data_IF_306997676089
#
_entry.id   IF_306997676089
#
_cell.length_a   1.000
_cell.length_b   1.000
_cell.length_c   1.000
_cell.angle_alpha   90.00
_cell.angle_beta   90.00
_cell.angle_gamma   90.00
#
_symmetry.space_group_name_H-M   'P 1'
#
loop_
_entity.id
_entity.type
_entity.pdbx_description
1 polymer ?
#
# COMPACT_ATOMS: atom_id res chain seq x y z
N UNK A 1 -0.77 -6.00 -21.56
CA UNK A 1 -0.66 -5.43 -19.97
C UNK A 1 -0.57 -6.32 -19.18
N UNK A 2 0.26 -5.59 -17.88
CA UNK A 2 0.98 -6.66 -17.25
C UNK A 2 -0.12 -7.50 -16.29
N UNK A 3 0.16 -8.88 -15.86
CA UNK A 3 -0.95 -9.63 -15.09
C UNK A 3 -0.90 -9.18 -13.81
N UNK A 4 -2.07 -9.01 -12.96
CA UNK A 4 -2.17 -8.92 -11.32
C UNK A 4 -2.36 -10.32 -10.53
N UNK A 5 -1.40 -10.65 -9.64
CA UNK A 5 -1.32 -11.57 -9.20
C UNK A 5 -2.70 -11.94 -7.60
N UNK A 6 -3.23 -10.44 -7.77
CA UNK A 6 -4.73 -10.44 -6.88
C UNK A 6 -5.69 -10.85 -8.34
N UNK A 7 -5.63 -11.05 -9.15
CA UNK A 7 -6.70 -11.48 -10.09
C UNK A 7 -7.51 -12.77 -9.60
N UNK A 8 -6.48 -13.76 -9.20
CA UNK A 8 -7.09 -15.49 -8.71
C UNK A 8 -8.38 -14.96 -7.58
N UNK A 9 -7.72 -14.29 -6.40
CA UNK A 9 -8.29 -14.00 -5.51
C UNK A 9 -9.62 -12.89 -6.11
N UNK A 10 -9.75 -12.08 -6.72
CA UNK A 10 -10.76 -11.71 -6.80
C UNK A 10 -11.96 -12.12 -7.82
N UNK A 11 -11.25 -13.13 -8.35
CA UNK A 11 -12.45 -14.22 -9.02
C UNK A 11 -12.88 -15.19 -7.80
N UNK A 12 -11.87 -15.58 -6.93
CA UNK A 12 -12.88 -15.96 -6.14
C UNK A 12 -13.63 -15.68 -4.90
N UNK A 13 -13.43 -14.26 -4.35
CA UNK A 13 -14.08 -13.72 -3.61
C UNK A 13 -15.75 -13.43 -4.46
N UNK A 14 -15.68 -13.40 -5.43
CA UNK A 14 -16.65 -13.13 -6.53
C UNK A 14 -17.64 -14.31 -6.60
N UNK A 15 -17.56 -15.61 -6.49
CA UNK A 15 -18.32 -16.49 -5.99
C UNK A 15 -18.83 -16.42 -4.88
N UNK A 16 -18.33 -15.75 -3.39
CA UNK A 16 -18.68 -16.25 -2.07
C UNK A 16 -19.35 -15.03 -1.58
N UNK A 17 -19.43 -13.36 -2.55
CA UNK A 17 -19.63 -12.18 -2.48
C UNK A 17 -20.52 -11.91 -3.55
N UNK A 18 -22.06 -11.09 -2.75
CA UNK A 18 -22.61 -10.91 -3.84
C UNK A 18 -22.14 -9.32 -4.46
N UNK A 19 -21.21 -8.70 -3.62
CA UNK A 19 -20.55 -7.34 -3.92
C UNK A 19 -18.61 -7.33 -3.52
N UNK A 20 -18.53 -7.21 -4.21
CA UNK A 20 -17.04 -6.73 -4.39
C UNK A 20 -16.24 -5.06 -4.30
N UNK A 21 -15.42 -4.84 -3.82
CA UNK A 21 -14.59 -3.48 -3.57
C UNK A 21 -13.49 -3.83 -3.86
N UNK A 22 -12.93 -2.65 -4.78
CA UNK A 22 -11.12 -3.09 -5.69
C UNK A 22 -11.14 -1.79 -4.86
N UNK A 23 -10.79 -1.28 -3.63
CA UNK A 23 -9.95 0.07 -3.45
C UNK A 23 -8.43 0.07 -3.39
N UNK A 24 -7.50 1.35 -3.63
CA UNK A 24 -6.26 1.41 -3.62
C UNK A 24 -5.74 2.52 -4.57
N UNK A 25 -4.76 3.16 -4.59
CA UNK A 25 -4.39 4.56 -5.02
C UNK A 25 -4.91 4.98 -6.76
N UNK A 26 -4.53 5.87 -6.67
CA UNK A 26 -5.07 6.57 -8.17
C UNK A 26 -4.05 6.12 -8.93
N UNK A 27 -4.25 5.29 -10.03
CA UNK A 27 -3.55 5.03 -11.42
C UNK A 27 -2.61 3.76 -10.69
N UNK A 28 -3.34 3.17 -9.99
CA UNK A 28 -2.91 1.74 -9.45
C UNK A 28 -2.93 0.74 -10.34
N UNK A 29 -3.98 1.06 -11.60
CA UNK A 29 -4.27 -0.10 -12.70
C UNK A 29 -5.77 -0.73 -12.10
N UNK A 30 -6.61 -0.08 -11.18
CA UNK A 30 -7.81 -0.91 -10.19
C UNK A 30 -8.89 -0.81 -11.86
N UNK A 31 -9.22 -0.23 -12.51
CA UNK A 31 -10.27 -0.17 -13.84
C UNK A 31 -9.79 -0.79 -14.65
N UNK A 32 -8.91 -0.50 -14.96
CA UNK A 32 -8.02 -1.82 -15.91
C UNK A 32 -8.24 -2.87 -15.33
N UNK A 33 -8.24 -3.41 -14.46
CA UNK A 33 -8.33 -4.88 -14.04
C UNK A 33 -9.62 -5.35 -13.94
N UNK A 34 -10.51 -4.63 -13.18
CA UNK A 34 -12.30 -5.13 -13.07
C UNK A 34 -12.55 -5.09 -14.55
N UNK A 35 -12.37 -4.25 -15.50
CA UNK A 35 -12.77 -4.70 -16.85
C UNK A 35 -12.29 -5.23 -17.68
N UNK A 36 -11.03 -6.06 -17.50
CA UNK A 36 -10.39 -7.11 -17.68
C UNK A 36 -10.96 -8.67 -17.19
N UNK A 37 -10.91 -8.76 -16.10
CA UNK A 37 -11.93 -9.67 -15.08
C UNK A 37 -12.94 -10.10 -15.41
N UNK A 38 -13.36 -8.97 -15.56
CA UNK A 38 -15.31 -8.85 -15.26
C UNK A 38 -15.79 -8.23 -16.71
N UNK A 39 -14.91 -8.46 -18.05
CA UNK A 39 -14.77 -7.74 -19.69
C UNK A 39 -16.81 -8.38 -19.87
N UNK A 40 -17.73 -9.14 -19.22
CA UNK A 40 -18.86 -9.24 -19.97
C UNK A 40 -20.21 -7.95 -18.93
N UNK A 41 -19.36 -7.68 -17.81
CA UNK A 41 -19.92 -6.75 -17.12
C UNK A 41 -20.43 -5.55 -17.61
N UNK A 42 -21.57 -4.84 -17.16
CA UNK A 42 -21.59 -3.04 -17.94
C UNK A 42 -21.05 -2.14 -16.93
N UNK A 43 -20.21 -1.37 -17.94
CA UNK A 43 -19.05 -0.38 -17.14
C UNK A 43 -19.45 0.98 -16.97
N UNK A 44 -19.99 1.39 -15.71
CA UNK A 44 -20.79 2.79 -15.16
C UNK A 44 -19.41 3.27 -14.72
N UNK A 45 -19.17 4.19 -15.36
CA UNK A 45 -18.05 5.52 -14.38
C UNK A 45 -19.16 6.53 -14.17
N UNK A 46 -19.25 6.76 -12.57
CA UNK A 46 -19.48 8.08 -11.69
C UNK A 46 -18.90 9.30 -12.47
N UNK A 47 -18.01 9.07 -12.94
CA UNK A 47 -17.53 10.63 -13.20
C UNK A 47 -18.18 11.39 -14.49
N UNK A 48 -18.80 10.73 -15.35
CA UNK A 48 -19.51 10.72 -16.47
C UNK A 48 -21.18 11.31 -15.79
N UNK A 49 -21.33 12.91 -16.20
CA UNK A 49 -22.32 13.38 -15.93
C UNK A 49 -23.95 12.46 -15.96
N UNK A 50 -23.69 12.13 -17.45
CA UNK A 50 -25.25 10.92 -17.43
C UNK A 50 -25.32 10.01 -16.74
N UNK A 51 -24.09 9.34 -16.40
CA UNK A 51 -24.18 8.06 -15.76
C UNK A 51 -24.78 8.50 -13.92
N UNK A 52 -24.26 9.36 -13.75
CA UNK A 52 -24.00 10.18 -12.30
C UNK A 52 -25.72 10.69 -12.19
N UNK A 53 -26.58 11.14 -13.15
CA UNK A 53 -27.35 11.79 -13.23
C UNK A 53 -28.39 10.76 -13.13
N UNK A 54 -28.83 9.17 -13.82
CA UNK A 54 -29.13 8.40 -14.03
C UNK A 54 -29.18 7.09 -12.62
N UNK A 55 -27.77 7.67 -11.70
CA UNK A 55 -27.39 6.85 -10.71
C UNK A 55 -28.51 7.43 -9.04
N UNK A 56 -28.57 8.59 -9.39
CA UNK A 56 -28.81 9.48 -8.21
C UNK A 56 -30.40 10.31 -8.85
N UNK A 57 -30.95 9.80 -9.86
CA UNK A 57 -32.38 10.51 -9.80
C UNK A 57 -33.67 8.79 -9.69
N UNK A 58 -32.82 7.66 -9.70
CA UNK A 58 -33.74 6.71 -9.71
C UNK A 58 -32.73 5.23 -9.65
N UNK A 59 -32.02 5.28 -8.32
CA UNK A 59 -30.81 4.45 -7.80
C UNK A 59 -31.49 3.41 -8.09
N UNK A 60 -32.40 2.65 -7.70
CA UNK A 60 -32.86 1.17 -7.34
C UNK A 60 -33.18 0.80 -9.08
N UNK A 61 -33.97 1.58 -9.70
CA UNK A 61 -33.56 0.78 -11.18
C UNK A 61 -32.35 1.31 -12.34
N UNK A 62 -31.53 1.84 -11.65
CA UNK A 62 -29.88 1.77 -12.30
C UNK A 62 -29.47 0.33 -11.58
N UNK A 63 -29.60 -0.21 -10.66
CA UNK A 63 -28.64 -1.10 -10.26
C UNK A 63 -29.47 -2.08 -10.66
N UNK A 64 -31.29 -2.02 -10.60
CA UNK A 64 -32.06 -3.66 -10.99
C UNK A 64 -31.21 -3.83 -12.41
N UNK A 65 -31.33 -2.78 -13.35
CA UNK A 65 -31.25 -2.61 -14.70
C UNK A 65 -30.01 -3.52 -15.34
N UNK A 66 -28.74 -3.92 -13.93
CA UNK A 66 -27.70 -4.29 -14.66
C UNK A 66 -27.86 -5.85 -13.54
N UNK A 67 -28.58 -6.08 -13.04
CA UNK A 67 -28.58 -7.23 -12.12
C UNK A 67 -28.20 -8.94 -12.62
N UNK A 68 -28.46 -8.65 -13.88
CA UNK A 68 -28.62 -10.31 -14.37
C UNK A 68 -26.84 -10.27 -15.16
N UNK A 69 -26.74 -9.01 -15.54
CA UNK A 69 -25.56 -9.17 -16.74
C UNK A 69 -24.09 -9.07 -15.54
N UNK A 70 -24.20 -8.30 -14.35
CA UNK A 70 -23.47 -7.77 -13.42
C UNK A 70 -23.01 -6.39 -14.05
N UNK A 71 -22.36 -5.76 -12.96
CA UNK A 71 -22.22 -4.38 -13.14
C UNK A 71 -20.53 -3.54 -12.52
N UNK A 72 -20.08 -3.26 -13.28
CA UNK A 72 -18.71 -2.28 -13.00
C UNK A 72 -19.13 -1.41 -12.72
N UNK A 73 -18.96 -0.72 -11.08
CA UNK A 73 -19.42 0.49 -10.21
C UNK A 73 -18.16 1.58 -10.28
N UNK A 74 -17.88 2.68 -10.99
CA UNK A 74 -16.23 2.84 -11.05
C UNK A 74 -16.61 4.95 -10.44
N UNK A 75 -16.12 4.96 -9.08
CA UNK A 75 -15.88 6.05 -8.45
C UNK A 75 -17.23 5.93 -7.78
N UNK A 76 -17.55 5.32 -6.96
CA UNK A 76 -18.49 4.52 -6.54
C UNK A 76 -19.34 5.25 -5.13
N UNK A 77 -18.17 6.09 -4.83
CA UNK A 77 -18.15 6.99 -3.55
C UNK A 77 -18.87 7.77 -3.78
N UNK A 78 -19.34 8.77 -5.47
CA UNK A 78 -19.86 9.89 -5.72
C UNK A 78 -21.29 9.49 -5.48
N UNK A 79 -21.99 8.42 -5.40
CA UNK A 79 -23.60 8.58 -5.38
C UNK A 79 -23.51 7.43 -3.88
N UNK A 80 -23.43 7.99 -2.64
CA UNK A 80 -23.74 7.43 -1.66
C UNK A 80 -24.50 6.59 -1.76
N UNK A 81 -25.81 7.00 -1.92
CA UNK A 81 -27.05 6.21 -1.50
C UNK A 81 -27.63 5.00 -2.43
N UNK A 82 -26.41 4.84 -3.51
CA UNK A 82 -25.92 3.96 -4.11
C UNK A 82 -26.29 2.50 -2.97
N UNK A 83 -25.23 2.97 -2.10
CA UNK A 83 -25.35 1.76 -1.28
C UNK A 83 -25.94 1.21 -0.21
N UNK A 84 -26.87 1.85 -0.01
CA UNK A 84 -28.40 1.80 0.77
C UNK A 84 -29.39 0.66 -0.32
N UNK A 85 -29.79 1.03 -1.61
CA UNK A 85 -29.89 0.43 -2.08
C UNK A 85 -29.75 -1.09 -2.83
N UNK A 86 -28.54 -1.28 -2.85
CA UNK A 86 -27.39 -1.98 -3.37
C UNK A 86 -27.38 -3.01 -2.17
N UNK A 87 -27.70 -2.44 -0.94
CA UNK A 87 -27.98 -3.82 0.14
C UNK A 87 -29.14 -4.76 0.03
N UNK A 88 -30.48 -3.89 -0.31
CA UNK A 88 -31.71 -4.44 -0.43
C UNK A 88 -31.77 -5.53 -1.85
N UNK A 89 -31.14 -4.55 -3.09
CA UNK A 89 -31.59 -6.32 -4.51
C UNK A 89 -30.47 -7.08 -3.74
N UNK A 90 -29.02 -6.92 -3.27
CA UNK A 90 -28.47 -8.13 -3.40
C UNK A 90 -29.04 -9.32 -1.55
N UNK A 91 -29.56 -8.46 -0.99
CA UNK A 91 -30.33 -9.65 -0.31
C UNK A 91 -31.45 -9.97 -0.74
N UNK A 92 -32.58 -9.35 -2.07
CA UNK A 92 -33.43 -10.27 -2.56
C UNK A 92 -32.62 -11.18 -3.83
N UNK A 93 -31.73 -10.85 -4.09
CA UNK A 93 -31.28 -11.92 -5.28
C UNK A 93 -30.59 -12.82 -5.00
N UNK A 94 -29.78 -12.90 -3.85
CA UNK A 94 -28.85 -13.75 -3.50
C UNK A 94 -27.70 -14.26 -4.30
N UNK A 95 -27.75 -13.42 -5.61
CA UNK A 95 -26.82 -13.47 -6.33
C UNK A 95 -25.42 -13.06 -6.19
N UNK A 96 -24.24 -13.89 -6.33
CA UNK A 96 -22.72 -13.55 -6.37
C UNK A 96 -22.08 -12.91 -7.08
N UNK A 97 -21.18 -11.63 -6.21
CA UNK A 97 -20.15 -11.35 -7.41
C UNK A 97 -21.11 -10.40 -8.57
N UNK A 98 -22.02 -9.77 -8.50
CA UNK A 98 -23.13 -8.93 -9.33
C UNK A 98 -22.22 -7.52 -9.62
N UNK A 99 -22.22 -7.10 -8.40
CA UNK A 99 -21.74 -5.83 -8.48
C UNK A 99 -20.42 -5.50 -8.15
N UNK A 100 -19.08 -4.83 -9.27
CA UNK A 100 -18.22 -4.72 -8.26
C UNK A 100 -17.93 -3.03 -8.47
N UNK A 101 -17.33 -3.05 -7.13
CA UNK A 101 -17.32 -0.85 -6.80
C UNK A 101 -15.84 -0.88 -6.76
N UNK A 102 -15.40 0.07 -7.59
CA UNK A 102 -14.07 0.89 -7.92
C UNK A 102 -13.89 2.02 -6.82
N UNK A 103 -12.98 2.35 -6.36
CA UNK A 103 -12.52 4.16 -6.18
C UNK A 103 -11.77 4.37 -5.78
N UNK A 104 -11.11 5.76 -6.15
CA UNK A 104 -9.61 6.13 -5.64
C UNK A 104 -9.57 6.61 -4.22
N UNK A 105 -11.02 7.40 -3.88
CA UNK A 105 -11.11 7.76 -2.36
C UNK A 105 -11.63 6.74 -1.21
N UNK A 106 -10.83 6.02 -0.71
CA UNK A 106 -10.88 4.73 -0.09
C UNK A 106 -11.48 5.25 0.61
N UNK A 107 -10.86 6.47 1.89
CA UNK A 107 -12.04 6.67 2.97
C UNK A 107 -13.57 6.41 2.73
N UNK A 108 -13.77 7.44 1.84
CA UNK A 108 -15.53 7.72 1.76
C UNK A 108 -15.79 6.34 1.49
N UNK A 109 -15.49 5.64 0.19
CA UNK A 109 -15.85 4.41 -0.43
C UNK A 109 -16.06 3.31 1.13
N UNK A 110 -14.77 3.00 1.55
CA UNK A 110 -15.55 2.18 2.61
C UNK A 110 -16.33 2.34 4.26
N UNK A 111 -16.12 3.73 4.56
CA UNK A 111 -17.01 4.52 5.33
C UNK A 111 -18.78 3.67 4.80
N UNK A 112 -18.89 4.07 3.58
CA UNK A 112 -20.18 4.03 3.12
C UNK A 112 -20.83 2.41 3.25
N UNK A 113 -19.04 1.17 2.81
CA UNK A 113 -19.73 -0.09 3.01
C UNK A 113 -20.11 -0.27 4.04
N UNK A 114 -18.99 0.30 4.90
CA UNK A 114 -18.91 -0.16 6.64
C UNK A 114 -20.65 -0.21 6.98
N UNK A 115 -21.01 1.03 6.65
CA UNK A 115 -22.77 1.38 7.39
C UNK A 115 -23.54 0.38 6.33
N UNK A 116 -23.40 0.21 5.20
CA UNK A 116 -24.71 -0.23 4.44
C UNK A 116 -24.28 -1.95 4.14
N UNK A 117 -23.71 -2.27 3.95
CA UNK A 117 -22.97 -3.57 2.99
C UNK A 117 -21.88 -4.36 4.02
N UNK A 118 -22.03 -4.11 5.36
CA UNK A 118 -21.50 -4.78 5.73
C UNK A 118 -21.96 -6.33 6.15
N UNK A 119 -20.94 -7.75 5.89
CA UNK A 119 -21.24 -9.09 5.77
C UNK A 119 -21.58 -9.31 4.28
N UNK A 120 -21.92 -8.02 3.32
CA UNK A 120 -21.98 -8.46 1.75
C UNK A 120 -20.73 -7.78 0.71
N UNK A 121 -20.01 -7.36 1.24
CA UNK A 121 -18.80 -7.03 0.48
C UNK A 121 -17.54 -7.53 0.47
N UNK A 122 -16.91 -8.39 -0.19
CA UNK A 122 -15.28 -8.77 -0.35
C UNK A 122 -14.26 -7.29 -0.19
N UNK A 123 -13.63 -6.93 0.56
CA UNK A 123 -12.72 -5.46 0.14
C UNK A 123 -11.59 -5.94 0.14
N UNK A 124 -11.09 -5.62 -1.42
CA UNK A 124 -9.38 -5.62 -1.89
C UNK A 124 -8.78 -4.62 -2.16
N UNK A 125 -7.61 -4.35 -1.73
CA UNK A 125 -6.72 -3.57 -1.98
C UNK A 125 -6.01 -3.76 -3.02
N UNK A 126 -5.80 -2.89 -4.42
CA UNK A 126 -4.70 -3.02 -5.22
C UNK A 126 -3.63 -2.04 -5.38
N UNK A 127 -2.65 -2.34 -5.20
CA UNK A 127 -1.58 -1.60 -5.47
C UNK A 127 -1.00 -1.48 -6.27
N UNK A 128 0.02 -0.52 -6.44
CA UNK A 128 1.47 -0.45 -7.53
C UNK A 128 1.86 -1.97 -8.16
N UNK A 129 2.43 -1.80 -8.74
CA UNK A 129 2.93 -3.37 -9.17
C UNK A 129 4.03 -3.90 -8.12
N UNK A 130 3.94 -5.06 -7.96
CA UNK A 130 5.00 -5.89 -7.13
C UNK A 130 6.22 -6.70 -8.01
N UNK A 131 7.35 -6.49 -7.10
CA UNK A 131 8.53 -7.02 -8.25
C UNK A 131 8.27 -8.10 -8.66
N UNK A 132 7.50 -8.89 -8.47
CA UNK A 132 6.85 -10.37 -8.71
C UNK A 132 6.07 -10.34 -9.87
N UNK A 133 5.40 -8.92 -9.85
CA UNK A 133 4.22 -8.71 -11.42
C UNK A 133 5.15 -8.54 -12.30
N UNK A 134 6.27 -7.30 -12.17
CA UNK A 134 7.29 -7.18 -13.03
C UNK A 134 8.10 -7.79 -13.32
N UNK A 135 8.93 -8.84 -12.98
CA UNK A 135 9.32 -9.83 -12.93
C UNK A 135 8.81 -10.88 -14.54
N UNK A 136 7.15 -11.61 -13.67
CA UNK A 136 6.63 -11.71 -14.97
C UNK A 136 6.42 -11.12 -16.10
N UNK A 137 6.51 -10.08 -16.19
CA UNK A 137 6.03 -9.28 -17.07
C UNK A 137 7.69 -9.13 -17.64
N UNK A 138 8.82 -9.19 -17.13
CA UNK A 138 10.05 -8.93 -18.07
C UNK A 138 10.07 -7.75 -17.56
N UNK A 139 9.93 -6.59 -17.06
CA UNK A 139 9.58 -5.12 -17.09
C UNK A 139 10.44 -4.76 -15.71
N UNK A 140 10.86 -5.96 -15.24
CA UNK A 140 11.80 -5.70 -13.99
C UNK A 140 13.22 -5.37 -14.13
N UNK A 141 13.98 -3.94 -13.24
CA UNK A 141 15.00 -3.22 -13.84
C UNK A 141 16.01 -4.23 -13.46
N UNK A 142 17.28 -4.71 -13.77
CA UNK A 142 18.37 -5.28 -13.45
C UNK A 142 19.21 -4.94 -12.04
N UNK A 143 19.48 -3.57 -12.14
CA UNK A 143 19.97 -2.52 -10.93
C UNK A 143 19.07 -2.02 -9.63
N UNK A 144 19.21 -2.18 -8.61
CA UNK A 144 18.95 -1.74 -7.41
C UNK A 144 18.32 -0.60 -7.65
N UNK A 145 19.12 0.52 -8.33
CA UNK A 145 19.24 1.85 -8.35
C UNK A 145 17.74 2.47 -8.77
N UNK A 146 18.01 2.10 -10.34
CA UNK A 146 16.62 1.82 -10.91
C UNK A 146 15.49 1.91 -11.02
N UNK A 147 15.01 0.09 -9.71
CA UNK A 147 13.76 0.28 -9.27
C UNK A 147 13.02 0.79 -8.10
N UNK A 148 14.36 1.08 -6.90
CA UNK A 148 14.16 2.01 -6.09
C UNK A 148 13.57 3.74 -6.49
N UNK A 149 14.37 4.11 -7.82
CA UNK A 149 14.26 5.67 -8.75
C UNK A 149 12.94 5.19 -9.26
N UNK A 150 12.67 4.27 -9.96
CA UNK A 150 11.14 4.35 -10.89
C UNK A 150 10.27 4.19 -9.99
N UNK A 151 10.17 3.09 -9.04
CA UNK A 151 8.90 2.81 -8.20
C UNK A 151 8.30 1.92 -9.02
N UNK A 152 6.99 1.90 -8.83
CA UNK A 152 6.07 0.47 -9.58
C UNK A 152 4.61 1.35 -9.44
N UNK A 153 4.85 2.17 -10.11
CA UNK A 153 2.93 2.93 -10.52
C UNK A 153 3.11 2.71 -12.05
N UNK A 154 1.39 1.92 -12.58
CA UNK A 154 1.55 0.82 -13.92
C UNK A 154 2.00 2.75 -15.20
N UNK A 155 1.33 3.78 -15.15
CA UNK A 155 2.02 4.54 -15.98
C UNK A 155 3.53 5.01 -16.59
N UNK A 156 4.16 4.09 -15.63
CA UNK A 156 5.96 4.56 -15.57
C UNK A 156 6.02 3.18 -16.96
N UNK A 157 5.37 2.27 -16.81
CA UNK A 157 5.72 0.98 -17.82
C UNK A 157 4.59 0.62 -19.18
N UNK A 158 3.16 1.38 -18.93
CA UNK A 158 2.46 1.48 -19.66
C UNK A 158 2.43 2.69 -20.85
N UNK A 159 3.29 3.60 -20.36
CA UNK A 159 3.67 4.43 -21.13
C UNK A 159 4.83 5.10 -21.04
N UNK A 160 4.93 5.69 -22.66
CA UNK A 160 6.85 6.62 -22.95
C UNK A 160 6.70 8.16 -21.70
N UNK A 161 6.65 7.99 -20.40
CA UNK A 161 6.66 8.72 -19.47
C UNK A 161 7.63 8.75 -18.63
N UNK A 162 8.47 9.77 -18.22
CA UNK A 162 9.63 9.23 -17.34
C UNK A 162 8.82 9.42 -15.36
N UNK A 163 9.93 8.65 -14.75
CA UNK A 163 9.85 9.06 -13.42
C UNK A 163 9.75 10.41 -12.92
N UNK A 164 10.83 11.21 -13.24
CA UNK A 164 10.72 13.32 -13.09
C UNK A 164 9.69 13.93 -13.78
N UNK A 165 8.82 12.71 -14.79
CA UNK A 165 7.61 14.02 -15.11
C UNK A 165 6.45 13.43 -14.76
N UNK A 166 6.52 11.73 -13.99
CA UNK A 166 5.24 11.40 -13.53
C UNK A 166 4.78 11.49 -11.82
N UNK A 167 5.94 11.54 -11.46
CA UNK A 167 5.62 11.60 -10.14
C UNK A 167 5.11 13.40 -9.41
N UNK A 168 6.16 14.54 -9.73
CA UNK A 168 6.12 15.86 -9.57
C UNK A 168 4.10 15.53 -9.89
N UNK A 169 3.67 15.41 -11.27
CA UNK A 169 2.42 15.64 -11.92
C UNK A 169 1.40 14.79 -11.22
N UNK A 170 1.51 13.61 -10.41
CA UNK A 170 0.80 12.70 -9.52
C UNK A 170 0.30 13.64 -8.38
N UNK A 171 1.58 14.30 -7.68
CA UNK A 171 1.71 14.80 -6.55
C UNK A 171 0.87 16.13 -6.37
N UNK A 172 1.37 16.58 -7.82
CA UNK A 172 0.38 17.97 -7.97
C UNK A 172 -1.48 17.77 -8.15
N UNK A 173 -1.78 17.15 -9.22
CA UNK A 173 -2.85 16.68 -9.65
C UNK A 173 -3.66 15.77 -8.68
N UNK A 174 -3.32 14.69 -8.35
CA UNK A 174 -4.24 14.00 -7.22
C UNK A 174 -4.03 14.23 -5.89
N UNK A 175 -2.56 14.03 -5.40
CA UNK A 175 -2.70 14.13 -3.98
C UNK A 175 -3.17 15.78 -3.37
N UNK A 176 -2.78 16.34 -4.38
CA UNK A 176 -2.97 18.19 -3.57
C UNK A 176 -4.81 18.12 -3.45
N UNK A 177 -5.04 17.77 -4.75
CA UNK A 177 -6.63 17.68 -4.98
C UNK A 177 -7.46 17.17 -3.79
N UNK A 178 -6.72 15.60 -3.89
CA UNK A 178 -7.82 14.69 -2.81
C UNK A 178 -7.76 15.60 -1.58
N UNK A 179 -6.70 16.49 -1.37
CA UNK A 179 -6.41 16.50 0.55
C UNK A 179 -7.15 18.04 0.44
N UNK A 180 -7.95 18.89 -0.72
CA UNK A 180 -8.45 20.10 -0.82
C UNK A 180 -9.96 19.70 -0.32
N UNK A 181 -10.45 18.43 -1.19
CA UNK A 181 -11.79 17.84 -0.84
C UNK A 181 -12.11 17.77 0.66
N UNK A 182 -10.85 17.15 1.46
CA UNK A 182 -11.19 16.74 2.75
C UNK A 182 -10.59 18.71 4.02
N UNK A 183 -11.87 18.62 4.31
CA UNK A 183 -11.82 20.05 4.88
C UNK A 183 -10.81 20.43 5.76
N UNK A 184 -10.23 19.71 6.13
CA UNK A 184 -8.73 19.46 7.23
C UNK A 184 -7.29 20.31 6.51
N UNK A 185 -7.00 20.46 5.79
CA UNK A 185 -6.01 21.10 5.10
C UNK A 185 -6.41 22.31 4.31
N UNK A 186 -6.22 22.97 5.21
CA UNK A 186 -6.38 24.83 5.01
C UNK A 186 -5.08 25.63 4.09
N UNK A 187 -3.92 24.84 4.39
CA UNK A 187 -2.59 26.02 3.89
C UNK A 187 -1.82 24.39 3.04
N UNK A 188 -1.93 24.40 2.25
CA UNK A 188 -1.18 23.76 0.84
C UNK A 188 0.58 23.57 1.22
N UNK A 189 1.25 24.39 1.01
CA UNK A 189 2.09 25.06 1.73
C UNK A 189 2.52 24.40 2.61
N UNK A 190 2.45 23.88 4.08
CA UNK A 190 2.41 23.47 4.85
C UNK A 190 2.26 21.89 5.15
N UNK A 191 0.89 21.75 4.10
CA UNK A 191 1.14 20.16 3.94
C UNK A 191 2.03 19.69 3.12
N UNK A 192 2.65 20.62 2.12
CA UNK A 192 3.97 20.27 0.89
C UNK A 192 5.09 19.72 2.34
N UNK A 193 5.37 21.07 2.83
CA UNK A 193 6.15 20.84 3.98
C UNK A 193 6.22 19.74 4.67
N UNK A 194 4.96 19.50 5.11
CA UNK A 194 4.73 17.93 5.84
C UNK A 194 5.14 16.68 5.14
N UNK A 195 4.46 16.90 4.24
CA UNK A 195 4.81 15.90 2.99
C UNK A 195 6.23 15.26 2.95
N UNK A 196 7.38 16.67 2.60
CA UNK A 196 8.83 16.27 2.48
C UNK A 196 9.42 15.76 3.98
N UNK A 197 8.56 16.51 4.98
CA UNK A 197 9.09 16.47 6.07
C UNK A 197 8.80 14.65 6.36
N UNK A 198 7.47 14.27 6.20
CA UNK A 198 7.72 12.74 6.55
C UNK A 198 8.21 11.87 5.34
N UNK A 199 8.71 12.45 4.27
CA UNK A 199 9.88 11.78 3.23
C UNK A 199 11.12 11.38 3.94
N UNK A 200 11.66 12.44 4.69
CA UNK A 200 12.73 12.21 5.35
C UNK A 200 12.86 11.74 6.58
N UNK A 201 11.51 10.89 7.11
CA UNK A 201 10.94 10.50 7.83
C UNK A 201 11.33 8.87 7.62
N UNK A 202 11.53 8.39 6.58
CA UNK A 202 11.13 6.99 6.18
C UNK A 202 11.71 5.88 7.20
N UNK A 203 11.19 4.99 7.31
CA UNK A 203 12.07 3.91 8.37
C UNK A 203 11.86 4.56 9.54
N UNK A 204 11.42 5.36 10.06
CA UNK A 204 11.72 6.09 11.90
C UNK A 204 10.31 6.40 12.25
N UNK A 205 10.87 6.24 13.34
CA UNK A 205 9.74 6.15 14.62
C UNK A 205 8.86 7.43 14.47
N UNK A 206 7.63 7.77 14.69
CA UNK A 206 6.63 9.15 14.41
C UNK A 206 6.37 9.52 15.37
N UNK A 207 7.11 10.80 15.57
CA UNK A 207 7.03 11.76 16.63
C UNK A 207 5.78 12.82 15.85
N UNK A 208 4.64 12.50 16.19
CA UNK A 208 3.31 13.45 15.49
C UNK A 208 3.54 14.85 16.14
N UNK A 209 4.50 15.18 17.60
CA UNK A 209 4.35 16.17 18.09
C UNK A 209 6.10 17.32 17.54
N UNK A 210 7.04 16.44 17.68
CA UNK A 210 8.32 16.88 16.68
C UNK A 210 7.91 17.60 15.74
N UNK A 211 6.92 16.45 15.01
CA UNK A 211 7.01 16.80 13.04
C UNK A 211 5.55 18.01 13.06
N UNK A 212 4.92 18.22 14.15
CA UNK A 212 4.06 19.44 14.51
C UNK A 212 4.52 20.74 14.46
N UNK A 213 5.49 20.45 15.75
CA UNK A 213 6.28 21.93 15.95
C UNK A 213 7.24 22.36 14.83
N UNK A 214 8.39 21.66 14.03
CA UNK A 214 8.65 21.57 12.60
C UNK A 214 8.20 22.14 11.32
N UNK A 215 6.30 21.81 11.20
CA UNK A 215 5.54 22.21 10.38
C UNK A 215 5.19 23.54 10.38
N UNK A 216 4.93 23.79 12.07
CA UNK A 216 4.38 25.06 12.46
C UNK A 216 2.63 24.64 12.69
N UNK A 217 2.24 22.95 13.05
CA UNK A 217 0.97 23.11 13.23
C UNK A 217 0.27 21.85 14.36
N UNK A 218 -0.61 22.18 15.05
CA UNK A 218 -0.79 21.14 16.19
C UNK A 218 -0.81 19.83 15.46
N UNK A 219 -0.30 19.07 16.87
CA UNK A 219 -0.55 17.73 16.60
C UNK A 219 -1.56 17.14 16.34
N UNK A 220 -3.10 17.33 16.32
CA UNK A 220 -3.88 16.25 15.99
C UNK A 220 -4.33 16.88 14.46
N UNK A 221 -3.97 18.23 13.86
CA UNK A 221 -3.70 18.40 12.13
C UNK A 221 -2.67 17.22 11.94
N UNK A 222 -0.80 17.25 12.34
CA UNK A 222 -0.59 16.31 12.01
C UNK A 222 -0.98 14.60 11.93
N UNK A 223 -1.89 14.38 12.88
CA UNK A 223 -2.53 13.36 13.38
C UNK A 223 -3.85 12.90 12.26
N UNK A 224 -4.38 13.84 11.61
CA UNK A 224 -5.94 13.85 10.61
C UNK A 224 -4.39 14.23 8.87
N UNK A 225 -3.54 14.77 9.00
CA UNK A 225 -3.11 14.65 7.47
C UNK A 225 -2.18 12.86 7.58
N UNK A 226 -1.82 12.34 8.35
CA UNK A 226 -1.00 11.06 8.40
C UNK A 226 -2.27 10.61 8.01
N UNK A 227 -3.52 10.11 9.23
CA UNK A 227 -4.31 9.54 8.43
C UNK A 227 -5.42 9.82 6.54
N UNK A 228 -5.21 10.84 6.74
CA UNK A 228 -5.39 11.04 5.22
C UNK A 228 -4.32 10.38 4.33
N UNK A 229 -3.14 10.62 4.13
CA UNK A 229 -1.94 9.87 3.79
C UNK A 229 -2.36 8.28 3.54
N UNK A 230 -2.58 7.72 5.05
CA UNK A 230 -2.64 6.42 4.50
C UNK A 230 -3.79 6.11 3.75
N UNK A 231 -5.18 6.58 4.16
CA UNK A 231 -6.49 6.35 3.33
C UNK A 231 -6.11 6.57 1.96
N UNK A 232 -5.12 7.28 1.56
CA UNK A 232 -4.69 7.51 0.15
C UNK A 232 -3.92 6.41 -0.29
N UNK A 233 -3.46 5.68 0.60
CA UNK A 233 -2.11 5.07 -0.14
C UNK A 233 -0.90 5.44 0.12
N UNK A 234 -0.91 6.49 0.20
CA UNK A 234 0.51 7.17 0.25
C UNK A 234 1.47 6.55 1.40
N UNK A 235 1.09 6.71 2.49
CA UNK A 235 2.21 6.32 3.70
C UNK A 235 1.59 4.62 3.99
N UNK A 236 2.40 4.19 5.04
CA UNK A 236 1.85 2.81 5.57
C UNK A 236 2.77 3.57 6.87
N UNK A 237 1.53 3.26 7.95
CA UNK A 237 2.12 3.15 9.66
C UNK A 237 2.73 1.61 10.04
N UNK A 238 3.94 1.27 9.90
CA UNK A 238 4.33 -0.33 10.36
C UNK A 238 4.45 -0.03 12.25
N UNK A 239 3.37 -0.73 12.77
CA UNK A 239 2.93 -0.89 14.20
C UNK A 239 4.00 -1.22 14.79
N UNK A 240 4.74 -1.42 15.89
CA UNK A 240 5.07 -2.09 16.71
C UNK A 240 4.80 -3.71 17.25
N UNK A 241 5.52 -4.80 17.03
CA UNK A 241 5.00 -6.26 17.36
C UNK A 241 4.96 -6.33 19.21
N UNK A 242 3.99 -6.89 19.42
CA UNK A 242 3.46 -6.73 20.95
C UNK A 242 3.32 -8.41 21.40
N UNK A 243 3.93 -9.07 21.51
CA UNK A 243 4.02 -10.00 22.05
C UNK A 243 4.55 -10.32 23.38
N UNK A 244 3.98 -10.74 24.78
CA UNK A 244 4.32 -10.99 25.91
C UNK A 244 5.90 -11.71 26.25
N UNK A 245 6.46 -11.13 25.08
CA UNK A 245 8.55 -11.03 25.65
C UNK A 245 8.77 -10.12 26.63
N UNK A 246 8.27 -10.03 28.27
CA UNK A 246 9.01 -9.45 29.55
C UNK A 246 9.64 -8.04 29.07
N UNK A 247 9.59 -7.66 27.98
CA UNK A 247 9.93 -6.39 27.11
C UNK A 247 9.56 -4.97 27.01
N UNK A 248 9.63 -3.90 27.64
CA UNK A 248 8.84 -2.97 27.18
C UNK A 248 9.27 -2.17 25.66
N UNK A 249 8.78 -2.57 24.77
CA UNK A 249 8.81 -2.10 23.18
C UNK A 249 8.25 -0.76 23.20
N UNK A 250 8.54 -0.28 21.90
CA UNK A 250 7.98 1.29 21.75
C UNK A 250 6.72 1.09 21.20
N UNK A 251 5.61 2.01 21.74
CA UNK A 251 4.26 2.44 21.35
C UNK A 251 4.43 2.86 19.90
N UNK A 252 5.35 4.26 19.38
CA UNK A 252 5.17 4.72 17.93
C UNK A 252 5.65 3.67 16.85
N UNK A 253 4.61 4.26 16.06
CA UNK A 253 5.01 3.48 14.58
C UNK A 253 6.05 3.85 14.00
N UNK A 254 6.65 2.99 12.71
CA UNK A 254 7.49 3.94 12.08
C UNK A 254 6.55 3.86 10.68
N UNK A 255 7.04 4.78 9.97
CA UNK A 255 6.86 5.86 8.76
C UNK A 255 7.02 5.01 7.42
N UNK A 256 6.37 4.40 6.34
CA UNK A 256 6.98 4.47 5.11
C UNK A 256 5.59 4.29 4.29
N UNK A 257 6.19 4.58 2.67
CA UNK A 257 5.54 4.90 1.56
C UNK A 257 5.15 3.77 0.91
N UNK A 258 4.19 3.93 0.13
CA UNK A 258 3.60 2.60 -0.43
C UNK A 258 4.42 2.45 -1.90
N UNK A 259 5.24 3.60 -2.23
CA UNK A 259 5.77 3.70 -3.30
C UNK A 259 7.58 4.00 -3.53
N UNK A 260 8.32 3.52 -3.71
CA UNK A 260 10.22 4.51 -3.49
C UNK A 260 9.94 5.44 -4.71
N UNK A 261 9.55 5.13 -5.99
CA UNK A 261 9.40 6.53 -6.67
C UNK A 261 8.73 7.79 -6.53
N UNK A 262 7.84 7.84 -5.85
CA UNK A 262 6.97 8.67 -5.16
C UNK A 262 8.02 8.97 -3.94
N UNK A 263 8.49 8.44 -3.13
CA UNK A 263 9.11 8.60 -2.22
C UNK A 263 10.49 9.70 -2.70
N UNK A 264 10.88 9.03 -3.64
CA UNK A 264 12.27 9.70 -4.02
C UNK A 264 12.01 11.21 -4.87
N UNK A 265 10.89 11.11 -5.28
CA UNK A 265 10.12 12.81 -6.45
C UNK A 265 9.97 13.71 -4.62
N UNK A 266 9.55 12.85 -3.87
CA UNK A 266 9.32 13.85 -2.49
C UNK A 266 10.58 14.52 -2.13
N UNK A 267 11.42 13.69 -1.80
CA UNK A 267 12.59 13.95 -1.57
C UNK A 267 13.50 14.80 -2.52
N UNK A 268 13.21 15.05 -3.48
CA UNK A 268 13.93 15.84 -4.84
C UNK A 268 14.78 15.27 -5.42
N UNK A 269 14.85 13.88 -5.28
CA UNK A 269 16.20 13.01 -5.95
C UNK A 269 15.32 12.92 -7.43
N UNK A 270 16.17 13.61 -8.33
CA UNK A 270 15.98 13.70 -9.69
C UNK A 270 16.17 12.28 -10.75
N UNK A 271 17.09 11.92 -10.69
CA UNK A 271 18.27 10.77 -11.22
C UNK A 271 18.39 9.38 -10.38
N UNK A 272 18.37 8.41 -11.06
CA UNK A 272 18.78 7.29 -10.57
C UNK A 272 20.13 7.55 -9.45
N UNK A 273 21.22 8.18 -10.44
CA UNK A 273 22.52 8.32 -9.86
C UNK A 273 22.82 9.12 -8.26
N UNK A 274 21.49 9.83 -8.40
CA UNK A 274 21.99 10.61 -6.96
C UNK A 274 21.27 9.89 -6.02
N UNK A 275 20.67 8.93 -5.95
CA UNK A 275 20.32 7.84 -5.08
C UNK A 275 21.24 7.14 -4.29
N UNK A 276 22.51 6.22 -4.99
CA UNK A 276 23.91 5.73 -4.66
C UNK A 276 24.47 6.09 -3.27
N UNK A 277 24.51 7.64 -3.46
CA UNK A 277 25.02 8.58 -3.00
C UNK A 277 24.21 9.01 -1.62
N UNK A 278 22.82 8.92 -1.46
CA UNK A 278 21.96 9.60 -0.64
C UNK A 278 21.82 9.30 0.67
N UNK A 279 21.86 9.84 1.39
CA UNK A 279 22.07 9.29 3.16
C UNK A 279 20.87 8.94 3.34
N UNK A 280 19.76 8.71 2.72
CA UNK A 280 18.31 7.97 2.61
C UNK A 280 18.27 6.61 1.80
N UNK A 281 19.46 6.32 1.43
CA UNK A 281 19.48 5.25 0.56
C UNK A 281 19.86 3.66 1.74
N UNK A 282 20.13 3.56 2.48
CA UNK A 282 19.13 3.03 3.59
C UNK A 282 17.57 2.74 4.17
N UNK A 283 17.38 4.00 4.38
CA UNK A 283 15.72 3.77 4.54
C UNK A 283 15.04 3.76 3.32
N UNK A 284 15.48 4.15 2.03
CA UNK A 284 14.56 3.58 0.76
C UNK A 284 14.49 2.47 0.31
N UNK A 285 15.68 1.47 0.56
CA UNK A 285 15.89 0.48 0.72
C UNK A 285 14.47 -0.15 1.72
N UNK A 286 15.31 -0.13 3.12
CA UNK A 286 14.22 -0.69 3.61
C UNK A 286 12.61 -0.48 3.48
N UNK A 287 12.20 1.09 2.96
CA UNK A 287 10.97 0.92 2.48
C UNK A 287 10.27 0.19 1.08
N UNK A 288 11.18 -0.25 0.57
CA UNK A 288 10.95 -1.07 -0.93
C UNK A 288 10.51 -2.11 -0.45
N UNK A 289 11.64 -2.97 0.27
CA UNK A 289 11.68 -4.19 1.18
C UNK A 289 9.88 -4.05 1.66
N UNK A 290 9.80 -3.28 2.75
CA UNK A 290 8.56 -3.20 3.70
C UNK A 290 7.29 -3.17 2.60
N UNK A 291 7.55 -2.57 1.52
CA UNK A 291 6.23 -1.85 0.34
C UNK A 291 6.19 -3.70 -0.28
N UNK A 292 6.95 -4.23 -1.10
CA UNK A 292 6.83 -5.26 -1.34
C UNK A 292 6.37 -6.56 -0.01
N UNK A 293 6.58 -6.33 0.61
CA UNK A 293 5.84 -7.65 1.93
C UNK A 293 4.04 -7.39 1.91
N UNK A 294 4.01 -5.49 1.85
CA UNK A 294 2.56 -5.87 1.92
C UNK A 294 1.63 -6.01 0.67
N UNK A 295 2.39 -5.39 -0.71
CA UNK A 295 1.93 -5.93 -1.77
C UNK A 295 1.43 -7.61 -2.07
N UNK A 296 2.49 -8.26 -1.13
CA UNK A 296 2.50 -9.58 -1.95
C UNK A 296 1.24 -10.31 -0.58
N UNK A 297 0.84 -9.54 0.22
CA UNK A 297 -0.06 -9.93 1.42
C UNK A 297 -1.27 -9.66 0.80
N UNK A 298 -1.65 -8.39 0.07
CA UNK A 298 -3.08 -7.46 -0.72
C UNK A 298 -3.22 -8.53 -1.57
N UNK A 299 -2.30 -8.69 -2.67
CA UNK A 299 -2.01 -9.67 -4.21
C UNK A 299 -2.92 -10.88 -3.32
N UNK A 300 -2.42 -11.11 -2.51
CA UNK A 300 -3.17 -12.74 -1.84
C UNK A 300 -4.64 -12.16 -1.22
N UNK A 301 -5.26 -11.00 -1.40
CA UNK A 301 -6.19 -10.84 -0.34
C UNK A 301 -6.55 -10.70 1.79
N UNK A 302 -5.03 -10.96 2.02
CA UNK A 302 -4.77 -10.74 3.15
C UNK A 302 -4.77 -9.56 3.82
N UNK A 303 -5.00 -9.17 4.91
CA UNK A 303 -4.93 -8.14 6.08
C UNK A 303 -3.39 -8.31 6.31
N UNK A 304 -2.13 -7.13 6.20
CA UNK A 304 -1.02 -7.07 6.03
C UNK A 304 -0.53 -7.37 7.91
N UNK A 305 -0.27 -8.25 7.72
CA UNK A 305 0.54 -9.48 9.44
C UNK A 305 1.91 -8.89 9.58
N UNK A 306 2.19 -7.68 9.10
CA UNK A 306 3.89 -7.21 9.12
C UNK A 306 3.93 -6.24 10.34
N UNK A 307 5.19 -6.51 11.25
CA UNK A 307 5.17 -4.84 12.26
C UNK A 307 6.83 -4.71 12.50
N UNK A 308 7.13 -3.87 12.88
CA UNK A 308 8.74 -3.75 13.36
C UNK A 308 8.75 -4.36 15.20
N UNK A 309 9.97 -4.75 15.36
CA UNK A 309 10.77 -4.80 16.89
C UNK A 309 11.48 -3.84 17.07
N UNK A 310 11.05 -3.57 18.61
CA UNK A 310 11.67 -2.15 18.77
C UNK A 310 11.94 -2.03 20.74
N UNK A 311 13.22 -2.60 21.31
CA UNK A 311 12.66 -2.20 22.88
C UNK A 311 13.20 -0.79 23.19
N UNK A 312 13.29 -0.48 24.28
CA UNK A 312 13.45 1.00 24.72
C UNK A 312 15.19 1.41 25.09
N UNK A 313 16.10 -0.48 25.20
CA UNK A 313 17.68 -0.48 24.91
C UNK A 313 18.13 0.35 23.39
N UNK A 314 17.27 0.37 22.73
CA UNK A 314 17.32 0.20 20.99
C UNK A 314 18.10 -0.64 20.30
N UNK A 315 18.04 -1.98 21.07
CA UNK A 315 17.81 -3.39 20.15
C UNK A 315 16.19 -3.19 19.14
N UNK A 316 16.95 -3.26 17.62
CA UNK A 316 16.08 -3.34 16.93
C UNK A 316 15.77 -4.88 15.85
N UNK A 317 14.46 -5.35 15.03
CA UNK A 317 13.95 -5.55 14.34
C UNK A 317 13.50 -5.00 13.10
N UNK A 318 14.04 -4.65 12.07
CA UNK A 318 13.26 -3.89 11.02
C UNK A 318 12.07 -4.70 10.61
N UNK A 319 11.82 -5.95 10.27
CA UNK A 319 10.42 -6.67 10.10
C UNK A 319 10.47 -7.89 10.38
N UNK A 320 9.22 -8.00 11.17
CA UNK A 320 8.77 -9.42 12.02
C UNK A 320 7.20 -9.72 10.89
N UNK A 321 7.32 -10.77 10.41
CA UNK A 321 6.23 -10.96 9.25
C UNK A 321 5.61 -12.22 10.25
N UNK A 322 4.38 -12.03 10.66
CA UNK A 322 3.65 -13.00 11.74
C UNK A 322 2.95 -14.11 10.37
N UNK A 323 2.81 -14.91 10.76
CA UNK A 323 2.06 -16.39 10.62
C UNK A 323 1.35 -17.39 10.83
N UNK A 324 0.16 -16.94 11.47
CA UNK A 324 -0.11 -17.72 12.84
C UNK A 324 0.43 -17.36 13.68
N UNK A 325 0.28 -18.71 14.69
CA UNK A 325 1.01 -18.54 15.81
C UNK A 325 2.58 -18.50 15.97
N UNK A 326 3.37 -18.58 14.10
CA UNK A 326 4.63 -18.42 14.03
C UNK A 326 5.48 -16.39 13.73
N UNK A 327 6.51 -16.72 13.76
CA UNK A 327 6.98 -15.10 13.67
C UNK A 327 8.13 -15.65 12.31
N UNK A 328 8.35 -14.69 11.19
CA UNK A 328 9.56 -14.60 11.05
C UNK A 328 10.13 -13.25 11.52
N UNK A 329 11.54 -13.16 11.92
CA UNK A 329 11.92 -11.98 11.89
C UNK A 329 13.04 -11.41 10.63
N UNK A 330 12.85 -10.58 10.35
CA UNK A 330 13.93 -9.63 8.79
C UNK A 330 14.65 -8.67 9.22
N UNK A 331 16.05 -8.71 9.10
CA UNK A 331 16.57 -7.55 9.02
C UNK A 331 16.75 -6.90 7.45
N UNK A 332 17.44 -5.77 7.36
CA UNK A 332 17.27 -5.27 6.20
C UNK A 332 18.54 -4.19 5.87
N UNK A 333 19.45 -4.58 4.90
CA UNK A 333 20.46 -4.35 4.66
C UNK A 333 20.81 -3.42 3.19
N UNK A 334 21.10 -1.99 3.07
CA UNK A 334 21.26 -1.82 1.49
C UNK A 334 22.64 -1.74 0.97
N UNK A 335 23.70 -2.31 2.24
CA UNK A 335 24.82 -2.64 1.38
C UNK A 335 24.94 -4.07 0.38
N UNK A 336 25.58 -4.04 -0.01
CA UNK A 336 26.26 -5.32 -1.39
C UNK A 336 27.22 -6.13 -0.97
N UNK A 337 27.70 -6.02 -0.19
CA UNK A 337 28.65 -6.48 0.57
C UNK A 337 28.36 -7.32 1.98
N UNK A 338 27.96 -8.43 2.29
CA UNK A 338 27.74 -8.79 4.07
C UNK A 338 29.03 -8.53 4.88
N UNK A 339 28.36 -8.20 6.21
CA UNK A 339 29.46 -7.98 6.46
C UNK A 339 28.54 -8.65 8.10
N UNK A 340 29.67 -9.63 9.08
CA UNK A 340 28.62 -9.90 10.41
C UNK A 340 27.49 -9.10 10.75
N UNK A 341 27.95 -7.96 11.29
CA UNK A 341 27.21 -6.94 11.98
C UNK A 341 25.68 -6.55 11.63
N UNK A 342 25.71 -7.16 10.05
CA UNK A 342 24.56 -7.40 9.70
C UNK A 342 23.35 -8.68 10.22
N UNK A 343 24.37 -9.22 10.56
CA UNK A 343 23.51 -10.25 11.39
C UNK A 343 23.37 -10.00 12.89
N UNK A 344 23.91 -9.25 13.66
CA UNK A 344 23.89 -9.09 15.15
C UNK A 344 22.40 -8.55 15.94
N UNK A 345 21.30 -8.01 15.24
CA UNK A 345 20.30 -8.50 15.66
C UNK A 345 19.34 -9.37 15.81
N UNK A 346 19.82 -9.63 14.57
CA UNK A 346 19.31 -11.15 14.35
C UNK A 346 19.37 -12.17 15.38
N UNK A 347 20.72 -12.28 15.39
CA UNK A 347 21.09 -13.57 16.70
C UNK A 347 20.95 -12.71 17.97
N UNK A 348 20.66 -11.79 18.30
CA UNK A 348 20.66 -11.00 19.58
C UNK A 348 19.46 -11.23 19.30
N UNK A 349 18.03 -11.24 19.05
CA UNK A 349 17.03 -10.98 18.83
C UNK A 349 16.50 -13.04 18.99
N UNK A 350 17.22 -13.93 18.39
CA UNK A 350 16.72 -15.16 18.26
C UNK A 350 16.82 -15.86 19.34
N UNK A 351 18.61 -15.46 19.93
CA UNK A 351 19.03 -15.87 21.95
C UNK A 351 17.95 -14.95 22.45
N UNK A 352 16.89 -14.26 22.41
CA UNK A 352 16.26 -13.64 23.83
C UNK A 352 14.91 -13.99 23.75
N UNK A 353 14.58 -14.69 22.45
CA UNK A 353 12.87 -15.42 22.04
C UNK A 353 12.69 -16.58 21.80
N UNK A 354 13.88 -17.28 21.82
CA UNK A 354 14.04 -18.54 21.31
C UNK A 354 14.11 -19.11 19.91
N UNK A 355 13.66 -17.68 18.80
CA UNK A 355 13.08 -18.37 17.48
C UNK A 355 14.23 -18.95 16.82
N UNK A 356 14.45 -19.95 16.03
CA UNK A 356 15.06 -20.67 15.65
C UNK A 356 15.72 -19.84 14.03
N UNK A 357 16.98 -19.83 13.84
CA UNK A 357 17.22 -19.24 12.74
C UNK A 357 17.15 -19.65 11.48
N UNK A 358 16.26 -20.98 11.15
CA UNK A 358 15.59 -20.94 9.71
C UNK A 358 14.40 -19.87 9.97
N UNK A 359 14.07 -19.26 10.65
CA UNK A 359 13.24 -17.84 11.02
C UNK A 359 13.61 -16.61 11.10
N UNK A 360 14.72 -16.47 10.86
CA UNK A 360 15.29 -15.37 10.66
C UNK A 360 16.18 -15.72 9.31
N UNK A 361 15.81 -13.73 8.58
CA UNK A 361 16.41 -13.37 7.50
C UNK A 361 17.02 -12.32 7.25
N UNK A 362 17.61 -12.37 6.47
CA UNK A 362 18.46 -10.96 6.07
C UNK A 362 18.57 -10.48 4.61
N UNK A 363 17.38 -9.45 4.32
CA UNK A 363 17.45 -9.10 2.82
C UNK A 363 18.67 -7.89 2.54
N UNK A 364 19.78 -8.15 1.86
CA UNK A 364 20.72 -7.06 1.44
C UNK A 364 20.14 -6.28 -0.11
N UNK A 365 21.28 -5.71 -0.46
CA UNK A 365 21.34 -4.86 -1.60
C UNK A 365 22.24 -5.78 -2.38
N UNK A 366 23.27 -6.80 -2.11
CA UNK A 366 23.85 -7.66 -3.01
C UNK A 366 22.93 -8.75 -3.64
N UNK A 367 23.42 -9.71 -4.72
CA UNK A 367 22.69 -10.10 -5.99
C UNK A 367 22.70 -12.27 -5.27
N UNK A 368 23.71 -12.51 -4.32
CA UNK A 368 23.17 -13.43 -4.17
C UNK A 368 22.39 -14.23 -2.42
N UNK A 369 21.51 -15.48 -2.77
CA UNK A 369 21.16 -15.74 -1.95
C UNK A 369 21.86 -16.92 -1.41
N UNK A 370 21.93 -17.16 -0.25
CA UNK A 370 23.02 -17.54 0.70
C UNK A 370 22.17 -18.14 1.99
N UNK A 371 22.52 -19.47 2.99
CA UNK A 371 22.43 -19.74 4.01
C UNK A 371 23.20 -19.64 5.27
N UNK A 372 23.14 -19.08 6.19
CA UNK A 372 24.07 -18.67 7.18
C UNK A 372 23.50 -19.31 8.82
N UNK A 373 24.82 -19.19 9.57
CA UNK A 373 24.16 -19.32 11.12
C UNK A 373 22.83 -18.88 11.39
N UNK A 374 23.34 -17.73 11.08
CA UNK A 374 21.84 -16.47 11.65
C UNK A 374 20.74 -16.76 11.11
N UNK A 375 20.79 -17.26 10.22
CA UNK A 375 19.60 -17.36 8.99
C UNK A 375 19.72 -17.16 7.34
N UNK A 376 18.61 -17.30 6.96
CA UNK A 376 18.67 -17.19 5.59
C UNK A 376 19.07 -15.79 4.93
N UNK A 377 19.86 -15.39 3.95
CA UNK A 377 20.19 -14.05 3.14
C UNK A 377 19.59 -13.90 1.65
N UNK A 378 18.88 -13.06 1.63
CA UNK A 378 18.01 -13.01 0.13
C UNK A 378 18.31 -11.43 -0.66
N UNK A 379 18.67 -11.62 -1.87
CA UNK A 379 18.94 -10.46 -2.70
C UNK A 379 17.80 -9.93 -2.41
N UNK A 380 18.12 -8.17 -3.25
CA UNK A 380 17.59 -7.16 -2.81
C UNK A 380 16.36 -7.44 -3.91
N UNK A 381 16.36 -8.12 -5.15
CA UNK A 381 15.14 -8.40 -6.07
C UNK A 381 14.43 -9.52 -5.30
N UNK A 382 14.82 -10.50 -4.35
CA UNK A 382 13.41 -11.32 -3.77
C UNK A 382 13.03 -11.10 -2.69
N UNK A 383 13.37 -9.85 -2.12
CA UNK A 383 12.54 -8.94 -1.30
C UNK A 383 11.03 -9.53 -0.73
N UNK A 384 10.62 -10.59 -1.09
CA UNK A 384 9.65 -11.27 -0.54
C UNK A 384 9.72 -12.47 -0.10
N UNK A 385 9.45 -12.87 1.53
CA UNK A 385 9.85 -13.76 2.32
C UNK A 385 8.73 -14.56 2.68
#
# INVERSE_FOLDING_TARGET
MIRRDITPKLKELAEGFPVLSLTGPRQSGKTTLVRDVFADYTYLNLENLDVMAAATEDPRRFLEAHREKGAIIDEAQRAPELFSYLQGIVDESGLMGRYVLTGSQNFLLLEKITQSLAGRTAILHLLPFSSAELKAAGAFADDLETVLYRGSYPPIFDRPVQPEDFYPSYIETYLERDLRTLKSVGDLSLFRKFLILCAGRTGQLLNMSALGNEVGVDHKTIRSWISVLEACFIVYLLRPYHRNWNKRVVKQPKLYFYDTGLLCSILGIRRKEDLAGHHLRGSIFENHVVSEQLKAQYNRGQRPSIYFWRDHSGHEIDLILERGPDINAVEIKSGTTLHPSFFEGLSWFAKQTGLPATRCALVYGGDQRQSRTAGEVYPWFDAVI
#
